data_IF_023466340029
#
_entry.id   IF_023466340029
#
_cell.length_a   1.000
_cell.length_b   1.000
_cell.length_c   1.000
_cell.angle_alpha   90.00
_cell.angle_beta   90.00
_cell.angle_gamma   90.00
#
_symmetry.space_group_name_H-M   'P 1'
#
loop_
_entity.id
_entity.type
_entity.pdbx_description
1 polymer ?
#
# COMPACT_ATOMS: atom_id res chain seq x y z
N UNK A 1 35.63 -21.99 24.04
CA UNK A 1 34.35 -22.27 23.20
C UNK A 1 33.22 -22.01 23.25
N UNK A 2 32.60 -22.03 24.49
CA UNK A 2 31.30 -21.13 25.08
C UNK A 2 31.02 -19.89 24.41
N UNK A 3 31.74 -19.30 24.20
CA UNK A 3 31.77 -17.51 24.09
C UNK A 3 31.41 -17.24 22.61
N UNK A 4 32.60 -18.20 21.56
CA UNK A 4 31.97 -18.44 20.27
C UNK A 4 30.50 -18.95 19.89
N UNK A 5 30.00 -19.75 20.25
CA UNK A 5 29.05 -20.02 20.21
C UNK A 5 27.78 -19.42 20.63
N UNK A 6 27.69 -18.37 21.57
CA UNK A 6 27.23 -17.63 21.96
C UNK A 6 27.32 -16.01 20.45
N UNK A 7 28.02 -15.75 20.45
CA UNK A 7 28.43 -15.01 19.47
C UNK A 7 27.53 -15.50 18.01
N UNK A 8 28.09 -16.56 17.76
CA UNK A 8 27.58 -17.41 16.61
C UNK A 8 25.90 -16.93 16.60
N UNK A 9 25.16 -17.57 17.38
CA UNK A 9 23.60 -17.74 17.88
C UNK A 9 22.68 -16.14 17.77
N UNK A 10 23.83 -15.01 18.67
CA UNK A 10 23.84 -13.89 18.27
C UNK A 10 23.36 -13.25 16.87
N UNK A 11 24.77 -13.66 16.01
CA UNK A 11 24.92 -13.14 14.79
C UNK A 11 23.69 -13.67 13.99
N UNK A 12 23.43 -14.87 14.22
CA UNK A 12 22.45 -16.33 13.36
C UNK A 12 20.80 -15.15 13.51
N UNK A 13 20.79 -14.95 15.02
CA UNK A 13 19.32 -14.20 15.18
C UNK A 13 19.18 -12.40 14.38
N UNK A 14 20.66 -11.88 14.37
CA UNK A 14 20.52 -10.57 14.04
C UNK A 14 20.41 -10.82 12.30
N UNK A 15 20.95 -11.69 11.73
CA UNK A 15 20.66 -11.93 10.44
C UNK A 15 19.43 -12.35 10.02
N UNK A 16 18.55 -13.39 10.91
CA UNK A 16 17.33 -13.70 10.76
C UNK A 16 16.33 -12.33 11.02
N UNK A 17 16.73 -11.53 12.03
CA UNK A 17 15.75 -10.20 12.07
C UNK A 17 15.57 -9.40 10.83
N UNK A 18 16.83 -8.90 10.55
CA UNK A 18 17.17 -8.28 9.33
C UNK A 18 16.81 -8.73 7.94
N UNK A 19 16.40 -9.62 7.77
CA UNK A 19 15.37 -10.06 6.15
C UNK A 19 13.98 -10.47 6.80
N UNK A 20 13.62 -9.76 7.69
CA UNK A 20 12.35 -9.74 7.62
C UNK A 20 11.68 -8.56 7.87
N UNK A 21 12.57 -7.50 8.21
CA UNK A 21 12.24 -6.17 8.25
C UNK A 21 12.65 -5.75 6.12
N UNK A 22 12.74 -6.13 5.77
CA UNK A 22 12.98 -5.62 4.38
C UNK A 22 11.56 -5.31 3.73
N UNK A 23 11.24 -6.69 3.82
CA UNK A 23 9.54 -7.32 2.97
C UNK A 23 8.82 -6.85 3.96
N UNK A 24 8.77 -6.49 4.95
CA UNK A 24 7.10 -5.26 5.48
C UNK A 24 7.82 -4.08 5.16
N UNK A 25 8.53 -3.56 5.21
CA UNK A 25 8.46 -1.98 4.33
C UNK A 25 8.12 -2.04 3.32
N UNK A 26 8.84 -2.77 2.17
CA UNK A 26 8.23 -2.78 0.96
C UNK A 26 6.44 -3.04 1.21
N UNK A 27 5.87 -3.78 1.33
CA UNK A 27 4.80 -4.15 1.78
C UNK A 27 3.90 -2.58 1.94
N UNK A 28 4.64 -2.22 3.13
CA UNK A 28 4.04 -0.73 3.30
C UNK A 28 4.07 -0.06 2.77
N UNK A 29 5.31 0.41 1.83
CA UNK A 29 5.18 1.42 0.85
C UNK A 29 3.99 0.91 -0.66
N UNK A 30 3.94 -0.05 -0.79
CA UNK A 30 2.80 -0.47 -1.62
C UNK A 30 1.40 -0.10 -1.18
N UNK A 31 1.16 -0.68 0.06
CA UNK A 31 -0.20 -0.23 1.02
C UNK A 31 -0.61 1.29 0.58
N UNK A 32 0.96 2.17 0.99
CA UNK A 32 0.67 3.66 0.94
C UNK A 32 0.33 4.14 -0.57
N UNK A 33 0.62 3.65 -1.61
CA UNK A 33 0.85 3.99 -3.12
C UNK A 33 -1.23 3.83 -3.20
N UNK A 34 -1.76 3.19 -2.59
CA UNK A 34 -3.06 2.89 -2.99
C UNK A 34 -3.82 3.77 -2.45
N UNK A 35 -4.61 4.92 -3.11
CA UNK A 35 -5.65 5.99 -2.71
C UNK A 35 -6.92 5.42 -2.48
N UNK A 36 -7.64 5.94 -1.60
CA UNK A 36 -9.08 5.75 -1.37
C UNK A 36 -9.52 6.38 -2.20
N UNK A 37 -10.65 5.73 -3.64
CA UNK A 37 -11.11 6.81 -4.44
C UNK A 37 -12.36 6.11 -4.43
N UNK A 38 -13.86 6.66 -4.88
CA UNK A 38 -15.05 7.16 -4.91
C UNK A 38 -15.24 7.77 -6.10
N UNK A 39 -16.50 7.50 -6.74
CA UNK A 39 -16.70 7.43 -7.88
C UNK A 39 -18.02 8.69 -8.33
N UNK A 40 -17.46 10.03 -9.19
CA UNK A 40 -18.50 11.33 -9.05
C UNK A 40 -20.30 11.12 -9.11
N UNK A 41 -20.92 11.26 -8.54
CA UNK A 41 -22.44 11.59 -8.73
C UNK A 41 -22.77 12.21 -9.92
N UNK A 42 -22.48 12.77 -10.23
CA UNK A 42 -22.61 13.85 -11.87
C UNK A 42 -21.90 13.27 -13.00
N UNK A 43 -20.78 12.80 -12.85
CA UNK A 43 -19.95 12.25 -14.07
C UNK A 43 -19.60 10.97 -14.19
N UNK A 44 -19.58 9.96 -13.04
CA UNK A 44 -19.46 8.92 -12.98
C UNK A 44 -17.83 8.67 -13.12
N UNK A 45 -16.89 9.35 -12.79
CA UNK A 45 -15.46 9.35 -12.76
C UNK A 45 -14.68 8.84 -11.93
N UNK A 46 -13.65 8.53 -11.47
CA UNK A 46 -13.17 7.93 -10.47
C UNK A 46 -12.66 9.44 -9.90
N UNK A 47 -12.63 9.39 -8.37
CA UNK A 47 -12.31 10.85 -7.52
C UNK A 47 -11.62 10.36 -6.26
N UNK A 48 -10.83 11.08 -5.83
CA UNK A 48 -10.45 10.90 -4.29
C UNK A 48 -10.84 11.41 -3.51
N UNK A 49 -11.13 10.10 -2.18
CA UNK A 49 -12.88 10.52 -1.38
C UNK A 49 -12.43 11.66 -0.30
N UNK A 50 -11.46 12.47 -0.65
CA UNK A 50 -10.75 13.24 -0.06
C UNK A 50 -11.15 15.43 -1.05
N UNK A 51 -11.35 14.27 -2.03
CA UNK A 51 -11.64 15.27 -3.16
C UNK A 51 -13.33 16.33 -2.45
N UNK A 52 -13.23 17.39 -2.18
CA UNK A 52 -14.53 18.88 -2.16
C UNK A 52 -14.70 19.52 -3.29
N UNK A 53 -14.18 18.76 -4.76
CA UNK A 53 -14.48 19.18 -6.26
C UNK A 53 -13.88 18.07 -7.09
N UNK A 54 -14.42 17.72 -7.94
CA UNK A 54 -14.45 17.13 -9.57
C UNK A 54 -13.73 17.60 -9.94
N UNK A 55 -11.96 17.05 -10.47
CA UNK A 55 -11.75 17.38 -11.57
C UNK A 55 -12.16 17.62 -12.66
N UNK A 56 -12.83 16.42 -13.19
CA UNK A 56 -13.23 16.58 -14.63
C UNK A 56 -14.48 17.14 -14.80
N UNK A 57 -15.71 16.72 -13.86
CA UNK A 57 -16.79 17.76 -14.58
C UNK A 57 -16.84 19.21 -13.94
N UNK A 58 -16.12 19.31 -12.45
CA UNK A 58 -16.05 20.86 -11.89
C UNK A 58 -17.23 20.98 -10.70
N UNK A 59 -18.23 19.81 -10.75
CA UNK A 59 -18.88 20.22 -9.34
C UNK A 59 -18.12 19.56 -7.86
N UNK A 60 -19.14 20.66 -7.38
CA UNK A 60 -18.70 20.81 -5.97
C UNK A 60 -19.42 19.71 -5.72
N UNK A 61 -18.49 18.80 -4.50
CA UNK A 61 -18.43 17.41 -3.75
C UNK A 61 -19.05 17.53 -2.45
N UNK A 62 -20.26 17.06 -2.19
CA UNK A 62 -20.33 16.89 -0.30
C UNK A 62 -19.54 15.92 -0.23
N UNK A 63 -19.57 16.24 1.36
CA UNK A 63 -19.18 15.40 2.02
C UNK A 63 -19.45 13.67 1.68
N UNK A 64 -18.21 12.77 1.87
CA UNK A 64 -18.81 11.08 2.52
C UNK A 64 -19.86 10.83 3.82
N UNK A 65 -20.95 10.38 3.32
CA UNK A 65 -21.78 9.90 4.75
C UNK A 65 -20.77 8.82 5.56
N UNK A 66 -21.04 8.80 6.66
CA UNK A 66 -20.73 7.53 7.47
C UNK A 66 -20.90 6.09 6.71
N UNK A 67 -22.02 5.81 6.67
CA UNK A 67 -22.50 4.85 5.38
C UNK A 67 -21.28 4.79 4.03
N UNK A 68 -21.36 5.74 3.94
CA UNK A 68 -20.49 5.60 2.39
C UNK A 68 -19.10 5.50 2.43
N UNK A 69 -18.78 6.36 3.93
CA UNK A 69 -17.14 6.01 4.17
C UNK A 69 -16.99 4.34 4.66
N UNK A 70 -17.54 3.88 5.29
CA UNK A 70 -17.72 2.17 5.40
C UNK A 70 -17.72 1.78 4.57
N UNK A 71 -18.38 1.88 3.41
CA UNK A 71 -18.08 0.55 2.37
C UNK A 71 -17.17 1.08 1.39
N UNK A 72 -16.36 2.29 1.46
CA UNK A 72 -15.01 2.90 0.70
C UNK A 72 -14.15 2.17 1.58
N UNK A 73 -14.42 1.87 2.99
CA UNK A 73 -13.13 1.70 3.68
C UNK A 73 -12.99 -0.30 3.71
N UNK A 74 -14.29 -0.53 3.53
CA UNK A 74 -14.47 -1.59 2.69
C UNK A 74 -13.88 -2.31 1.49
N UNK A 75 -13.88 -1.64 0.50
CA UNK A 75 -13.75 -1.74 -0.62
C UNK A 75 -12.16 -1.66 -0.87
N UNK A 76 -11.45 -0.61 0.02
CA UNK A 76 -10.27 -0.02 -0.01
C UNK A 76 -9.32 -1.55 0.81
N UNK A 77 -10.02 -2.52 1.72
CA UNK A 77 -9.24 -3.30 2.50
C UNK A 77 -9.18 -4.70 1.51
N UNK A 78 -10.39 -4.41 0.99
CA UNK A 78 -10.48 -5.73 -0.44
C UNK A 78 -9.57 -5.25 -1.08
N UNK A 79 -9.28 -4.33 -1.82
CA UNK A 79 -7.70 -4.01 -2.99
C UNK A 79 -6.83 -4.02 -2.17
N UNK A 80 -6.27 -4.03 -1.11
CA UNK A 80 -5.00 -3.82 -0.41
C UNK A 80 -4.74 -5.50 0.01
N UNK A 81 -5.77 -6.13 0.38
CA UNK A 81 -5.85 -7.99 0.91
C UNK A 81 -5.85 -8.79 -0.33
N UNK A 82 -5.92 -7.88 -1.61
CA UNK A 82 -5.99 -8.90 -2.88
C UNK A 82 -4.29 -8.66 -3.24
N UNK A 83 -3.60 -7.78 -3.02
CA UNK A 83 -2.19 -7.30 -3.42
C UNK A 83 -1.21 -8.37 -2.84
N UNK A 84 -1.67 -8.26 -0.74
CA UNK A 84 -1.22 -9.21 -0.34
C UNK A 84 -0.84 -10.69 -0.48
N UNK A 85 -2.21 -10.79 -1.44
CA UNK A 85 -2.21 -12.52 -2.04
C UNK A 85 -1.28 -12.93 -3.39
N UNK A 86 -1.68 -11.79 -3.98
CA UNK A 86 -0.64 -11.83 -5.19
C UNK A 86 1.01 -11.98 -5.11
N UNK A 87 1.30 -10.98 -4.25
CA UNK A 87 2.53 -10.96 -3.48
C UNK A 87 3.22 -12.36 -2.76
N UNK A 88 2.40 -13.46 -2.60
CA UNK A 88 3.17 -14.31 -2.07
C UNK A 88 3.20 -15.39 -3.06
N UNK A 89 3.14 -14.89 -4.16
CA UNK A 89 3.59 -16.27 -5.47
C UNK A 89 4.99 -15.15 -5.70
N UNK A 90 5.36 -14.58 -5.89
CA UNK A 90 7.11 -13.80 -6.27
C UNK A 90 8.24 -13.66 -5.55
N UNK A 91 8.68 -14.38 -5.54
CA UNK A 91 10.24 -14.64 -5.55
C UNK A 91 10.93 -12.80 -5.99
N UNK A 92 11.52 -12.22 -4.80
CA UNK A 92 11.84 -10.70 -5.35
C UNK A 92 12.93 -10.60 -6.40
N UNK A 93 12.58 -10.58 -7.70
CA UNK A 93 13.19 -10.14 -8.98
C UNK A 93 12.05 -9.68 -9.98
N UNK A 94 11.93 -8.48 -9.45
CA UNK A 94 11.55 -6.75 -10.53
C UNK A 94 12.19 -5.87 -9.99
N UNK A 95 13.28 -5.63 -10.93
CA UNK A 95 14.05 -4.62 -11.10
C UNK A 95 13.47 -3.27 -11.99
N UNK A 96 12.81 -2.66 -11.32
CA UNK A 96 11.74 -1.92 -12.04
C UNK A 96 11.46 -0.63 -10.94
N UNK A 97 12.57 -0.44 -11.21
CA UNK A 97 12.80 1.79 -11.13
C UNK A 97 12.67 1.84 -12.40
N UNK A 98 11.13 2.26 -12.97
CA UNK A 98 11.15 2.76 -14.18
C UNK A 98 10.88 4.45 -13.63
N UNK A 99 12.07 4.94 -14.47
CA UNK A 99 12.11 6.50 -14.76
C UNK A 99 10.78 7.09 -15.42
N UNK A 100 10.35 8.06 -14.81
CA UNK A 100 9.84 9.02 -15.10
C UNK A 100 10.20 10.20 -14.93
N UNK A 101 11.17 10.96 -15.74
CA UNK A 101 11.53 11.97 -15.32
C UNK A 101 10.64 13.35 -15.22
N UNK A 102 10.81 13.78 -14.07
CA UNK A 102 10.60 15.08 -14.33
C UNK A 102 11.58 16.23 -14.11
N UNK A 103 11.74 16.87 -15.51
CA UNK A 103 12.49 17.95 -16.35
C UNK A 103 13.16 17.72 -17.68
#
# INVERSE_FOLDING_TARGET
MLFWIILFIVIFLAINAVSKNKAKAELQRAKSAIQKCRVCPECAEDIKVEAKKCRYCGVSLMPVTEDEQAQIDKAYSLKISKLENMNTTQPLNKKYQNSDGWK
#
